data_IF_416299998051
#
_entry.id   IF_416299998051
#
_cell.length_a   1.000
_cell.length_b   1.000
_cell.length_c   1.000
_cell.angle_alpha   90.00
_cell.angle_beta   90.00
_cell.angle_gamma   90.00
#
_symmetry.space_group_name_H-M   'P 1'
#
loop_
_entity.id
_entity.type
_entity.pdbx_description
1 polymer ?
#
# COMPACT_ATOMS: atom_id res chain seq x y z
N UNK A 1 -0.44 -8.87 34.91
CA UNK A 1 0.22 -9.06 33.40
C UNK A 1 -0.82 -7.92 32.20
N UNK A 2 0.02 -6.89 32.74
CA UNK A 2 -1.01 -5.64 31.82
C UNK A 2 -0.92 -5.85 30.04
N UNK A 3 -1.79 -6.37 29.13
CA UNK A 3 -1.82 -6.31 27.87
C UNK A 3 -0.69 -4.96 27.59
N UNK A 4 0.27 -5.25 26.20
CA UNK A 4 1.15 -4.18 25.93
C UNK A 4 -0.16 -3.52 25.17
N UNK A 5 -0.81 -2.45 25.47
CA UNK A 5 -1.91 -1.43 24.80
C UNK A 5 -0.88 -0.94 23.07
N UNK A 6 -1.43 -1.45 21.99
CA UNK A 6 -1.23 -1.67 21.08
C UNK A 6 -0.97 0.77 21.09
N UNK A 7 0.09 0.83 21.13
CA UNK A 7 -0.06 2.24 20.98
C UNK A 7 -0.63 2.82 19.54
N UNK A 8 -1.35 3.57 19.67
CA UNK A 8 -2.08 4.47 18.57
C UNK A 8 -0.75 4.52 17.64
N UNK A 9 -0.79 3.98 16.21
CA UNK A 9 0.26 4.17 15.55
C UNK A 9 -0.67 5.31 14.26
N UNK A 10 0.17 6.56 14.36
CA UNK A 10 0.12 7.52 13.41
C UNK A 10 0.14 7.04 11.85
N UNK A 11 -1.08 6.93 11.17
CA UNK A 11 -0.88 6.61 9.67
C UNK A 11 -1.15 7.39 8.65
N UNK A 12 -0.35 7.84 7.91
CA UNK A 12 -0.46 8.66 6.44
C UNK A 12 -1.27 8.03 5.64
N UNK A 13 -2.13 8.48 5.42
CA UNK A 13 -3.44 8.10 4.60
C UNK A 13 -3.61 9.26 3.61
N UNK A 14 -4.37 8.93 2.15
CA UNK A 14 -5.05 9.58 1.08
C UNK A 14 -6.07 10.62 1.71
N UNK A 15 -6.16 11.48 1.70
CA UNK A 15 -7.79 12.81 2.21
C UNK A 15 -8.76 12.09 1.72
N UNK A 16 -9.61 11.76 1.89
CA UNK A 16 -10.95 11.84 1.47
C UNK A 16 -10.99 10.00 0.93
N UNK A 17 -9.87 8.93 1.48
CA UNK A 17 -10.29 8.00 0.99
C UNK A 17 -10.72 6.96 1.21
N UNK A 18 -11.35 6.26 -0.03
CA UNK A 18 -12.53 5.48 0.36
C UNK A 18 -11.91 4.38 0.66
N UNK A 19 -10.99 3.65 0.60
CA UNK A 19 -10.26 2.72 1.56
C UNK A 19 -8.59 2.41 1.81
N UNK A 20 -8.08 2.31 3.01
CA UNK A 20 -7.11 2.23 3.27
C UNK A 20 -6.09 0.55 3.67
N UNK A 21 -5.28 0.05 3.50
CA UNK A 21 -4.59 -0.59 4.26
C UNK A 21 -2.92 -0.89 4.61
N UNK A 22 -3.03 -1.39 5.65
CA UNK A 22 -1.57 -1.20 6.36
C UNK A 22 -1.31 -2.39 6.85
N UNK A 23 -0.11 -2.74 5.97
CA UNK A 23 0.66 -4.05 6.20
C UNK A 23 2.30 -4.10 6.50
N UNK A 24 2.63 -4.85 6.85
CA UNK A 24 4.01 -5.37 7.33
C UNK A 24 4.53 -5.72 6.36
N UNK A 25 4.60 -5.04 4.89
CA UNK A 25 5.50 -5.90 3.91
C UNK A 25 6.88 -5.76 3.74
N UNK A 26 7.63 -6.84 4.13
CA UNK A 26 8.77 -7.20 4.38
C UNK A 26 9.57 -7.25 3.00
N UNK A 27 9.51 -5.82 2.08
CA UNK A 27 10.20 -5.64 1.05
C UNK A 27 11.56 -6.06 1.00
N UNK A 28 12.15 -7.19 1.62
CA UNK A 28 13.20 -7.23 1.65
C UNK A 28 13.89 -7.78 0.40
N UNK A 29 15.13 -6.89 -0.27
CA UNK A 29 14.91 -6.92 -1.55
C UNK A 29 16.69 -8.07 -1.87
N UNK A 30 17.03 -8.67 -0.54
CA UNK A 30 17.78 -9.77 -1.13
C UNK A 30 17.90 -11.13 -1.90
N UNK A 31 16.71 -11.66 -1.14
CA UNK A 31 16.26 -13.06 -1.87
C UNK A 31 14.81 -13.44 -2.12
N UNK A 32 14.14 -11.90 -2.07
CA UNK A 32 12.95 -12.54 -2.87
C UNK A 32 12.64 -12.06 -4.34
N UNK A 33 12.00 -12.55 -5.18
CA UNK A 33 11.92 -11.97 -6.41
C UNK A 33 10.53 -11.15 -6.57
N UNK A 34 10.71 -10.54 -7.23
CA UNK A 34 9.44 -9.53 -7.43
C UNK A 34 7.92 -10.26 -7.76
N UNK A 35 7.66 -11.57 -8.26
CA UNK A 35 6.90 -12.40 -7.66
C UNK A 35 6.52 -12.65 -6.73
N UNK A 36 7.33 -13.20 -5.88
CA UNK A 36 6.77 -13.88 -4.47
C UNK A 36 6.51 -11.89 -3.75
N UNK A 37 6.79 -11.04 -3.88
CA UNK A 37 6.95 -9.84 -3.23
C UNK A 37 5.34 -9.79 -3.83
N UNK A 38 4.58 -9.75 -4.84
CA UNK A 38 3.97 -9.24 -5.48
C UNK A 38 2.59 -10.33 -4.54
N UNK A 39 2.65 -12.02 -4.69
CA UNK A 39 1.93 -12.81 -4.41
C UNK A 39 1.77 -12.79 -2.91
N UNK A 40 2.91 -12.43 -1.92
CA UNK A 40 2.83 -11.75 -0.64
C UNK A 40 1.84 -10.65 -0.28
N UNK A 41 2.27 -9.35 -1.27
CA UNK A 41 0.80 -8.06 -0.91
C UNK A 41 -0.51 -8.87 -1.51
N UNK A 42 -0.48 -9.76 -1.96
CA UNK A 42 -1.94 -10.01 -2.45
C UNK A 42 -2.82 -10.74 -1.72
N UNK A 43 -1.69 -11.99 -1.16
CA UNK A 43 -2.28 -12.71 -0.14
C UNK A 43 -2.88 -12.24 1.33
N UNK A 44 -1.77 -10.79 1.72
CA UNK A 44 -1.83 -10.35 2.88
C UNK A 44 -3.17 -9.33 2.70
N UNK A 45 -3.31 -8.30 1.57
CA UNK A 45 -4.46 -7.56 1.03
C UNK A 45 -5.54 -8.46 0.71
N UNK A 46 -5.74 -9.40 0.61
CA UNK A 46 -6.72 -10.06 -0.07
C UNK A 46 -8.45 -9.73 0.82
N UNK A 47 -8.45 -9.64 2.02
CA UNK A 47 -9.51 -9.59 2.14
C UNK A 47 -9.85 -8.08 1.98
N UNK A 48 -9.28 -7.03 1.93
CA UNK A 48 -9.26 -5.84 1.99
C UNK A 48 -9.83 -5.29 0.39
N UNK A 49 -8.98 -5.81 -0.43
CA UNK A 49 -8.91 -6.02 -1.92
C UNK A 49 -10.78 -6.50 -2.62
N UNK A 50 -10.66 -7.83 -2.02
CA UNK A 50 -11.91 -8.20 -2.30
C UNK A 50 -13.40 -7.84 -1.16
N UNK A 51 -13.35 -6.54 -0.69
CA UNK A 51 -14.41 -5.80 -0.06
C UNK A 51 -15.44 -5.64 -1.26
N UNK A 52 -16.92 -6.16 -0.78
CA UNK A 52 -17.70 -5.78 -1.77
C UNK A 52 -17.96 -4.39 -2.29
N UNK A 53 -17.51 -3.55 -1.17
CA UNK A 53 -17.97 -1.90 -1.28
C UNK A 53 -16.96 -1.39 -2.31
N UNK A 54 -15.96 -2.13 -2.92
CA UNK A 54 -14.96 -1.16 -3.68
C UNK A 54 -15.51 -2.03 -4.97
N UNK A 55 -16.78 -2.66 -5.57
CA UNK A 55 -17.37 -2.65 -6.62
C UNK A 55 -17.35 -2.02 -7.81
N UNK A 56 -18.06 -0.78 -7.32
CA UNK A 56 -17.84 0.22 -8.36
C UNK A 56 -16.73 1.06 -8.16
N UNK A 57 -15.66 0.98 -7.29
CA UNK A 57 -14.47 1.37 -7.02
C UNK A 57 -13.52 0.80 -8.54
N UNK A 58 -13.22 -0.16 -8.64
CA UNK A 58 -12.85 -1.33 -9.13
C UNK A 58 -12.90 -0.95 -10.63
N UNK A 59 -14.14 -0.26 -11.45
CA UNK A 59 -14.10 -0.12 -12.78
C UNK A 59 -13.69 1.95 -12.59
N UNK A 60 -13.56 2.46 -11.55
CA UNK A 60 -13.63 3.75 -11.95
C UNK A 60 -11.99 4.65 -11.78
N UNK A 61 -11.88 5.74 -12.40
CA UNK A 61 -10.35 6.15 -12.03
C UNK A 61 -10.20 6.21 -10.42
N UNK A 62 -9.12 6.58 -10.29
CA UNK A 62 -8.60 6.59 -9.44
C UNK A 62 -7.47 7.19 -8.94
N UNK A 63 -6.99 7.66 -7.58
CA UNK A 63 -5.92 8.46 -6.88
C UNK A 63 -5.29 7.42 -6.17
N UNK A 64 -4.43 7.39 -6.23
CA UNK A 64 -3.02 5.63 -5.15
C UNK A 64 -2.64 6.84 -4.64
N UNK A 65 -2.63 6.34 -3.44
CA UNK A 65 -1.34 6.51 -2.71
C UNK A 65 -0.92 5.70 -1.79
N UNK A 66 0.64 5.08 -2.11
CA UNK A 66 1.67 4.40 -1.19
C UNK A 66 2.40 5.04 -0.43
N UNK A 67 2.42 4.65 0.93
CA UNK A 67 3.09 5.26 2.23
C UNK A 67 4.27 3.90 2.58
N UNK A 68 5.46 3.95 2.15
CA UNK A 68 6.54 3.30 2.52
C UNK A 68 7.06 3.60 3.74
N UNK A 69 7.29 3.02 4.93
CA UNK A 69 7.93 3.37 5.98
C UNK A 69 9.28 2.15 5.44
N UNK A 70 10.49 3.03 5.52
CA UNK A 70 11.43 2.18 5.36
C UNK A 70 12.77 2.25 6.64
N UNK A 71 13.48 1.09 6.51
CA UNK A 71 14.99 1.47 7.44
C UNK A 71 15.45 2.33 6.81
N UNK A 72 16.57 3.50 8.14
CA UNK A 72 17.23 4.46 7.47
C UNK A 72 18.18 4.25 6.40
N UNK A 73 18.41 2.70 6.41
CA UNK A 73 19.63 2.14 5.56
C UNK A 73 19.41 1.97 3.87
N UNK A 74 17.81 1.73 4.11
CA UNK A 74 17.03 0.95 2.67
C UNK A 74 16.71 2.76 2.04
N UNK A 75 16.57 3.97 2.58
CA UNK A 75 16.01 4.90 2.42
C UNK A 75 16.58 5.49 1.01
N UNK A 76 17.53 5.08 1.15
CA UNK A 76 19.20 5.55 -0.23
C UNK A 76 19.27 4.57 -1.46
N UNK A 77 18.58 3.34 -0.66
CA UNK A 77 18.88 2.08 -2.03
C UNK A 77 17.68 1.56 -2.43
N UNK A 78 16.62 2.01 -2.27
CA UNK A 78 15.30 1.46 -2.41
C UNK A 78 14.45 2.56 -3.45
N UNK A 79 14.56 2.28 -4.92
CA UNK A 79 13.91 3.23 -5.18
C UNK A 79 12.60 2.99 -5.33
N UNK A 80 12.04 4.45 -5.37
CA UNK A 80 10.64 4.72 -5.25
C UNK A 80 9.71 4.33 -6.08
N UNK A 81 10.00 4.35 -7.44
CA UNK A 81 9.33 3.54 -8.78
C UNK A 81 9.58 2.27 -9.04
N UNK A 82 10.35 1.60 -8.15
CA UNK A 82 10.61 0.13 -7.96
C UNK A 82 9.62 -0.24 -7.11
N UNK A 83 9.49 0.81 -5.58
CA UNK A 83 8.43 0.20 -4.74
C UNK A 83 6.86 0.36 -5.72
N UNK A 84 6.25 1.36 -6.19
CA UNK A 84 4.96 1.70 -6.94
C UNK A 84 4.96 0.28 -7.87
N UNK A 85 5.76 0.57 -9.00
CA UNK A 85 5.70 -0.93 -10.24
C UNK A 85 5.42 -2.19 -9.67
N UNK A 86 6.18 -2.48 -8.00
CA UNK A 86 5.48 -3.83 -7.78
C UNK A 86 4.21 -3.40 -6.76
N UNK A 87 3.76 -3.00 -6.27
CA UNK A 87 2.26 -2.25 -5.56
C UNK A 87 1.31 -2.67 -6.28
N UNK A 88 2.02 -1.73 -7.69
CA UNK A 88 0.51 -1.48 -8.59
C UNK A 88 0.60 -2.82 -9.42
N UNK A 89 1.53 -3.95 -9.43
CA UNK A 89 1.38 -4.45 -10.31
C UNK A 89 0.63 -5.80 -9.35
N UNK A 90 0.72 -5.77 -7.85
CA UNK A 90 -0.08 -6.66 -6.89
C UNK A 90 -1.59 -5.98 -6.84
N UNK A 91 -1.96 -4.90 -7.20
CA UNK A 91 -3.12 -4.30 -6.83
C UNK A 91 -4.22 -4.32 -8.12
N UNK A 92 -3.32 -4.74 -9.04
CA UNK A 92 -4.24 -4.90 -10.44
C UNK A 92 -4.33 -6.24 -10.71
N UNK A 93 -5.64 -6.31 -11.60
CA UNK A 93 -6.25 -8.04 -11.81
C UNK A 93 -5.38 -8.17 -12.74
N UNK A 94 -5.03 -9.97 -12.26
CA UNK A 94 -4.20 -10.67 -12.69
C UNK A 94 -4.75 -11.46 -14.26
N UNK A 95 -4.48 -11.01 -14.98
CA UNK A 95 -4.82 -11.59 -16.85
C UNK A 95 -4.54 -13.10 -16.63
N UNK A 96 -3.94 -13.41 -16.11
CA UNK A 96 -3.73 -15.14 -15.94
C UNK A 96 -4.38 -16.25 -15.07
N UNK A 97 -4.70 -15.27 -14.15
CA UNK A 97 -5.25 -15.52 -12.45
C UNK A 97 -6.41 -14.55 -12.70
N UNK A 98 -7.90 -14.76 -13.20
CA UNK A 98 -8.94 -14.36 -12.76
C UNK A 98 -9.59 -14.43 -11.61
N UNK A 99 -9.04 -14.98 -10.83
CA UNK A 99 -10.09 -15.48 -8.90
C UNK A 99 -8.94 -14.77 -8.26
N UNK A 100 -7.44 -14.31 -9.11
CA UNK A 100 -6.84 -13.26 -8.18
C UNK A 100 -7.13 -12.34 -7.03
N UNK A 101 -7.19 -11.84 -6.34
CA UNK A 101 -7.68 -10.79 -5.58
C UNK A 101 -6.92 -9.35 -6.13
N UNK A 102 -7.68 -8.22 -6.57
CA UNK A 102 -7.39 -6.92 -7.00
C UNK A 102 -8.30 -5.98 -6.44
N UNK A 103 -7.44 -4.69 -6.73
CA UNK A 103 -8.33 -3.28 -6.30
C UNK A 103 -8.93 -2.46 -7.55
N UNK A 104 -8.27 -2.98 -8.61
CA UNK A 104 -8.27 -2.22 -9.82
C UNK A 104 -8.19 -3.71 -11.33
N UNK A 105 -9.00 -2.70 -12.42
CA UNK A 105 -8.86 -3.68 -13.31
C UNK A 105 -7.28 -3.60 -13.96
N UNK A 106 -6.84 -2.46 -14.30
CA UNK A 106 -5.98 -2.25 -15.55
C UNK A 106 -4.94 -0.76 -14.46
N UNK A 107 -3.69 -0.54 -14.59
CA UNK A 107 -2.82 -0.01 -13.86
C UNK A 107 -3.52 1.64 -14.76
N UNK A 108 -3.86 1.70 -15.68
CA UNK A 108 -4.11 2.97 -16.97
C UNK A 108 -5.51 3.21 -16.05
N UNK A 109 -6.69 2.98 -14.98
CA UNK A 109 -6.87 3.66 -14.52
C UNK A 109 -6.60 4.20 -12.78
N UNK A 110 -5.49 4.26 -12.97
CA UNK A 110 -4.39 5.04 -11.66
C UNK A 110 -3.91 6.30 -12.59
N UNK A 111 -4.95 7.39 -12.03
CA UNK A 111 -4.72 8.80 -12.75
C UNK A 111 -3.76 9.67 -11.79
N UNK A 112 -3.62 9.72 -10.90
CA UNK A 112 -2.40 9.94 -9.89
C UNK A 112 -2.00 9.30 -8.95
N UNK A 113 -0.97 8.93 -8.90
CA UNK A 113 -0.05 7.85 -7.79
C UNK A 113 0.52 9.23 -7.06
N UNK A 114 0.59 9.02 -5.64
CA UNK A 114 1.45 9.75 -4.59
C UNK A 114 2.07 8.58 -3.50
N UNK A 115 3.67 8.66 -4.43
CA UNK A 115 4.54 7.81 -3.70
C UNK A 115 5.36 8.26 -2.54
N UNK A 116 4.95 7.97 -1.47
CA UNK A 116 5.91 9.11 -0.18
C UNK A 116 6.64 7.85 0.77
N UNK A 117 8.03 7.87 1.00
CA UNK A 117 8.68 7.30 1.24
C UNK A 117 9.44 7.74 2.93
N UNK A 118 8.94 6.81 4.11
CA UNK A 118 9.79 8.04 5.23
C UNK A 118 10.36 7.11 6.21
N UNK A 119 11.24 7.19 7.19
CA UNK A 119 12.21 6.41 8.12
C UNK A 119 11.11 5.38 9.06
N UNK A 120 11.00 4.25 8.74
CA UNK A 120 10.26 3.67 10.26
C UNK A 120 11.57 3.96 11.26
N UNK A 121 10.75 4.10 12.71
CA UNK A 121 11.25 4.15 13.68
C UNK A 121 12.13 2.69 14.22
N UNK A 122 13.49 2.58 14.23
CA UNK A 122 14.07 1.51 13.99
C UNK A 122 13.19 0.47 15.79
N UNK A 123 12.85 -0.94 15.53
CA UNK A 123 13.35 -1.74 16.77
C UNK A 123 14.57 -2.37 16.42
N UNK A 124 15.18 -2.20 17.71
CA UNK A 124 16.65 -3.28 17.45
C UNK A 124 16.77 -4.72 17.12
N UNK A 125 16.75 -4.81 16.76
CA UNK A 125 16.74 -6.63 16.05
C UNK A 125 16.31 -6.80 14.67
N UNK A 126 15.04 -5.74 14.62
CA UNK A 126 13.90 -5.97 13.66
C UNK A 126 13.72 -4.87 12.50
N UNK A 127 14.27 -5.35 10.92
CA UNK A 127 13.91 -4.69 9.55
C UNK A 127 12.53 -4.84 9.17
N UNK A 128 11.73 -4.48 10.25
CA UNK A 128 10.08 -4.27 9.58
C UNK A 128 10.11 -2.88 8.85
N UNK A 129 9.36 -3.21 7.63
CA UNK A 129 9.14 -2.14 6.54
C UNK A 129 7.15 -2.06 6.98
N UNK A 130 7.04 -1.21 6.55
CA UNK A 130 5.50 -1.21 6.99
C UNK A 130 5.05 -0.29 5.08
N UNK A 131 4.50 -0.75 4.50
CA UNK A 131 3.35 -0.25 3.49
C UNK A 131 1.98 -0.07 4.03
N UNK A 132 1.80 1.41 3.35
CA UNK A 132 0.37 1.85 3.50
C UNK A 132 -0.30 2.40 2.46
N UNK A 133 -1.41 2.25 1.71
CA UNK A 133 -1.94 2.18 0.98
C UNK A 133 -3.06 2.51 1.06
N UNK A 134 -3.59 3.63 0.22
CA UNK A 134 -4.90 4.18 0.29
C UNK A 134 -5.25 4.68 -1.39
N UNK A 135 -6.74 4.93 -1.48
CA UNK A 135 -7.12 5.56 -2.78
C UNK A 135 -8.22 5.86 -2.26
N UNK A 136 -8.93 6.86 -3.44
CA UNK A 136 -10.19 7.19 -3.50
C UNK A 136 -10.23 7.41 -5.28
N UNK A 137 -11.85 7.50 -5.89
CA UNK A 137 -12.35 8.05 -6.79
C UNK A 137 -11.66 9.22 -7.45
N UNK A 138 -10.87 9.15 -8.45
CA UNK A 138 -10.52 10.26 -8.94
C UNK A 138 -11.19 11.87 -9.06
N UNK A 139 -10.34 12.87 -8.68
CA UNK A 139 -11.27 13.97 -8.33
C UNK A 139 -10.21 15.02 -8.89
N UNK A 140 -10.43 15.64 -10.47
CA UNK A 140 -9.68 16.48 -10.64
C UNK A 140 -9.62 17.84 -9.69
N UNK A 141 -10.52 17.85 -9.61
CA UNK A 141 -10.53 19.36 -8.02
C UNK A 141 -9.97 19.40 -6.95
N UNK A 142 -9.29 18.55 -6.46
CA UNK A 142 -8.79 18.03 -5.35
C UNK A 142 -7.50 17.37 -5.29
N UNK A 143 -6.37 18.18 -4.57
CA UNK A 143 -5.21 18.00 -4.24
C UNK A 143 -4.87 16.44 -3.74
N UNK A 144 -3.44 16.06 -3.73
CA UNK A 144 -3.31 14.52 -3.26
C UNK A 144 -2.21 14.97 -2.09
N UNK A 145 -2.99 14.56 -1.01
CA UNK A 145 -2.72 15.29 0.60
C UNK A 145 -2.96 13.82 1.56
N UNK A 146 -1.58 13.74 2.16
CA UNK A 146 -2.01 13.37 3.05
C UNK A 146 -1.71 13.71 4.62
N UNK A 147 -2.51 12.99 5.36
CA UNK A 147 -3.25 13.31 6.46
C UNK A 147 -2.86 12.03 7.47
N UNK A 148 -2.88 12.85 8.70
CA UNK A 148 -2.51 11.81 9.77
C UNK A 148 -3.88 11.31 10.37
N UNK A 149 -4.21 9.76 10.40
CA UNK A 149 -4.85 9.35 10.92
C UNK A 149 -4.45 8.47 11.83
N UNK A 150 -4.67 8.33 13.09
CA UNK A 150 -4.65 7.23 14.26
C UNK A 150 -5.70 5.99 13.76
N UNK A 151 -4.78 4.62 13.74
CA UNK A 151 -5.76 3.87 13.24
C UNK A 151 -6.09 2.93 15.55
N UNK A 152 -7.06 3.34 15.90
CA UNK A 152 -7.37 2.73 17.16
C UNK A 152 -7.52 0.92 17.12
#
# INVERSE_FOLDING_TARGET
>A
MSNPKLNPHNVLILEGAHGSSADLIVIKTSNKTKKEIIKEIKTNLKSWMENPLFEEIRKAQLDVAIVAFVPKSRLKNQDVDNISKVVLDALKKDKQDPSSPYLFEDDSQVVRLLVYKKPCKAVEGYETSTLIISFRKHDPSKQMILVEKTVI
#
